data_IF_283994748520
#
_entry.id   IF_283994748520
#
_cell.length_a   1.000
_cell.length_b   1.000
_cell.length_c   1.000
_cell.angle_alpha   90.00
_cell.angle_beta   90.00
_cell.angle_gamma   90.00
#
_symmetry.space_group_name_H-M   'P 1'
#
loop_
_entity.id
_entity.type
_entity.pdbx_description
1 polymer ?
#
# COMPACT_ATOMS: atom_id res chain seq x y z
N UNK A 1 7.19 2.83 18.40
CA UNK A 1 6.39 4.06 18.07
C UNK A 1 7.72 5.10 18.59
N UNK A 2 8.51 4.72 19.06
CA UNK A 2 9.77 5.73 19.74
C UNK A 2 11.35 4.83 19.40
N UNK A 3 11.95 4.15 18.16
CA UNK A 3 12.66 3.17 18.08
C UNK A 3 13.46 3.82 16.65
N UNK A 4 13.13 4.91 16.09
CA UNK A 4 13.57 4.94 14.80
C UNK A 4 13.97 6.38 14.12
N UNK A 5 13.67 7.49 15.13
CA UNK A 5 13.84 8.89 15.20
C UNK A 5 15.14 9.24 14.83
N UNK A 6 15.95 9.62 13.84
CA UNK A 6 16.78 10.10 13.78
C UNK A 6 16.97 11.24 13.32
N UNK A 7 17.45 11.83 13.98
CA UNK A 7 17.96 13.79 13.67
C UNK A 7 18.72 13.93 12.83
N UNK A 8 18.54 14.47 11.34
CA UNK A 8 19.23 14.41 10.19
C UNK A 8 19.40 15.67 10.19
N UNK A 9 19.04 17.14 11.53
CA UNK A 9 19.62 18.57 11.21
C UNK A 9 20.10 18.89 12.40
N UNK A 10 20.86 18.00 13.09
CA UNK A 10 21.93 18.05 14.48
C UNK A 10 21.02 19.11 15.47
N UNK A 11 20.53 19.56 15.62
CA UNK A 11 19.74 20.76 16.80
C UNK A 11 19.12 20.35 17.68
N UNK A 12 19.22 19.14 17.98
CA UNK A 12 18.58 18.19 19.29
C UNK A 12 16.84 18.45 19.56
N UNK A 13 16.18 18.67 18.85
CA UNK A 13 14.56 18.83 18.55
C UNK A 13 13.93 17.96 17.74
N UNK A 14 12.87 16.91 18.26
CA UNK A 14 12.09 15.94 17.62
C UNK A 14 11.07 16.33 17.50
N UNK A 15 10.88 17.70 16.19
CA UNK A 15 9.14 18.14 16.27
C UNK A 15 8.65 17.73 15.43
N UNK A 16 7.95 16.26 15.17
CA UNK A 16 6.98 15.99 14.45
C UNK A 16 5.98 16.61 14.37
N UNK A 17 5.79 18.16 14.25
CA UNK A 17 4.89 19.17 14.15
C UNK A 17 5.17 20.30 14.12
N UNK A 18 6.14 20.31 13.12
CA UNK A 18 6.68 22.07 12.98
C UNK A 18 6.48 21.74 10.81
N UNK A 19 6.36 22.86 10.68
CA UNK A 19 5.67 23.07 9.37
C UNK A 19 6.22 22.95 8.37
N UNK A 20 7.58 22.57 8.32
CA UNK A 20 8.48 22.46 6.98
C UNK A 20 8.05 20.96 6.94
N UNK A 21 7.25 20.47 5.32
CA UNK A 21 6.70 18.99 4.76
C UNK A 21 8.06 18.53 4.20
N UNK A 22 9.33 19.05 3.99
CA UNK A 22 10.46 18.38 4.10
C UNK A 22 11.08 17.26 4.85
N UNK A 23 10.92 17.89 6.13
CA UNK A 23 11.93 17.10 6.65
C UNK A 23 10.93 15.66 6.99
N UNK A 24 9.55 15.82 7.44
CA UNK A 24 8.04 14.95 7.88
C UNK A 24 8.68 14.00 5.94
N UNK A 25 8.52 14.74 4.98
CA UNK A 25 8.26 13.80 3.07
C UNK A 25 9.93 12.95 3.82
N UNK A 26 10.70 13.53 3.55
CA UNK A 26 12.48 12.61 3.65
C UNK A 26 12.03 11.47 4.72
N UNK A 27 11.79 11.76 6.02
CA UNK A 27 11.94 10.92 7.09
C UNK A 27 10.93 9.86 6.75
N UNK A 28 9.83 10.03 6.08
CA UNK A 28 8.67 8.85 5.78
C UNK A 28 9.04 8.10 4.86
N UNK A 29 9.82 8.99 3.47
CA UNK A 29 10.69 8.20 2.60
C UNK A 29 11.64 6.85 3.36
N UNK A 30 12.86 7.49 3.88
CA UNK A 30 13.72 6.72 4.79
C UNK A 30 13.16 5.75 5.44
N UNK A 31 11.97 5.84 6.24
CA UNK A 31 10.98 5.09 6.91
C UNK A 31 10.54 3.66 5.97
N UNK A 32 9.70 4.30 4.82
CA UNK A 32 9.08 3.51 3.60
C UNK A 32 10.10 2.52 3.23
N UNK A 33 11.42 3.60 2.51
CA UNK A 33 12.61 2.89 2.23
C UNK A 33 13.05 1.23 3.21
N UNK A 34 13.31 1.71 4.47
CA UNK A 34 13.89 0.71 5.49
C UNK A 34 12.61 -0.45 6.03
N UNK A 35 11.29 0.04 5.44
CA UNK A 35 10.25 -0.94 5.73
C UNK A 35 9.73 -1.51 4.66
N UNK A 36 11.13 -1.52 3.40
CA UNK A 36 10.73 -2.27 2.26
C UNK A 36 10.15 -2.11 1.53
N UNK A 37 9.66 -0.76 1.16
CA UNK A 37 9.48 -0.17 -0.28
C UNK A 37 9.67 -0.63 -0.97
N UNK A 38 9.20 -1.12 -2.62
CA UNK A 38 10.03 -1.22 -3.49
C UNK A 38 9.18 0.03 -4.83
N UNK A 39 10.46 0.42 -5.24
CA UNK A 39 10.24 1.80 -6.26
C UNK A 39 9.40 1.05 -7.19
N UNK A 40 8.17 1.72 -7.82
CA UNK A 40 7.49 1.43 -9.06
C UNK A 40 6.53 0.43 -8.90
N UNK A 41 6.51 -0.47 -7.06
CA UNK A 41 5.33 -1.17 -7.41
C UNK A 41 4.34 -0.03 -6.56
N UNK A 42 3.19 -0.54 -7.10
CA UNK A 42 1.78 0.69 -6.22
C UNK A 42 2.03 -0.34 -4.80
N UNK A 43 1.17 0.14 -3.62
CA UNK A 43 0.79 -0.33 -2.59
C UNK A 43 -0.08 -1.45 -2.77
N UNK A 44 -1.46 -0.61 -3.46
CA UNK A 44 -2.57 -1.42 -3.78
C UNK A 44 -3.33 -0.70 -5.12
N UNK A 45 -3.90 -1.45 -5.62
CA UNK A 45 -5.07 -1.29 -6.72
C UNK A 45 -6.62 -1.67 -6.47
N UNK A 46 -7.90 -0.95 -6.80
CA UNK A 46 -8.65 -1.56 -6.50
C UNK A 46 -9.00 -2.21 -7.85
N UNK A 47 -9.96 -3.33 -7.91
CA UNK A 47 -10.52 -4.29 -8.45
C UNK A 47 -11.90 -4.98 -7.85
N UNK A 48 -12.11 -5.19 -9.39
CA UNK A 48 -13.92 -5.31 -9.57
C UNK A 48 -13.40 -7.46 -9.31
N UNK A 49 -14.63 -8.34 -8.84
CA UNK A 49 -14.41 -9.26 -8.35
C UNK A 49 -15.42 -9.90 -9.06
N UNK A 50 -15.35 -11.17 -10.09
CA UNK A 50 -16.84 -11.55 -11.11
C UNK A 50 -17.67 -12.04 -10.53
N UNK A 51 -19.05 -12.19 -10.79
CA UNK A 51 -19.69 -13.03 -9.94
C UNK A 51 -19.53 -14.24 -9.57
N UNK A 52 -19.92 -14.81 -8.08
CA UNK A 52 -19.87 -15.72 -7.90
C UNK A 52 -18.04 -16.51 -7.59
N UNK A 53 -17.26 -15.34 -7.07
CA UNK A 53 -16.05 -15.23 -6.82
C UNK A 53 -15.60 -15.77 -5.39
N UNK A 54 -14.82 -17.15 -4.96
CA UNK A 54 -14.54 -17.78 -4.08
C UNK A 54 -13.72 -16.63 -3.34
N UNK A 55 -14.25 -15.52 -2.64
CA UNK A 55 -14.23 -14.85 -1.18
C UNK A 55 -12.85 -15.45 -0.20
N UNK A 56 -13.02 -16.80 0.10
CA UNK A 56 -12.25 -17.68 0.74
C UNK A 56 -10.72 -17.50 0.21
N UNK A 57 -10.12 -16.97 -0.79
CA UNK A 57 -8.97 -16.48 -1.46
C UNK A 57 -8.86 -15.26 -0.81
N UNK A 58 -9.70 -14.20 -0.05
CA UNK A 58 -9.51 -13.45 0.42
C UNK A 58 -7.92 -13.68 1.05
N UNK A 59 -7.00 -12.67 1.49
CA UNK A 59 -6.42 -12.10 2.75
C UNK A 59 -5.00 -11.87 2.16
N UNK A 60 -4.90 -10.93 3.03
CA UNK A 60 -3.42 -10.15 3.06
C UNK A 60 -1.77 -11.07 2.89
N UNK A 61 -1.95 -12.27 3.24
CA UNK A 61 -1.09 -13.48 3.35
C UNK A 61 -1.13 -14.16 1.97
N UNK A 62 -2.57 -14.04 1.23
CA UNK A 62 -2.48 -15.29 0.32
C UNK A 62 -1.93 -14.65 -0.86
N UNK A 63 -1.13 -14.30 -0.89
CA UNK A 63 -0.35 -13.93 -2.67
C UNK A 63 -0.21 -14.85 -3.41
N UNK A 64 -0.80 -14.02 -4.65
CA UNK A 64 -0.60 -14.80 -6.12
C UNK A 64 -0.12 -13.71 -6.99
N UNK A 65 0.34 -14.87 -8.25
CA UNK A 65 0.59 -13.96 -9.39
C UNK A 65 -0.20 -12.88 -9.93
N UNK A 66 -0.47 -11.62 -10.82
CA UNK A 66 -1.16 -10.72 -11.16
C UNK A 66 -1.71 -12.04 -12.41
N UNK A 67 -0.92 -12.76 -13.26
CA UNK A 67 -1.82 -13.38 -14.30
C UNK A 67 -2.64 -14.78 -13.26
N UNK A 68 -2.30 -14.91 -12.11
CA UNK A 68 -3.42 -15.97 -11.65
C UNK A 68 -4.59 -15.38 -10.97
N UNK A 69 -4.43 -13.82 -10.30
CA UNK A 69 -5.60 -13.11 -10.47
C UNK A 69 -6.96 -12.76 -11.56
N UNK A 70 -6.06 -12.54 -12.16
CA UNK A 70 -6.43 -12.39 -13.79
C UNK A 70 -7.65 -13.64 -14.32
N UNK A 71 -6.73 -14.45 -14.27
CA UNK A 71 -7.22 -16.04 -15.03
C UNK A 71 -8.49 -16.08 -14.07
N UNK A 72 -8.60 -15.85 -12.68
CA UNK A 72 -9.89 -16.02 -11.87
C UNK A 72 -10.64 -14.71 -11.97
N UNK A 73 -10.47 -14.13 -12.88
CA UNK A 73 -11.55 -12.53 -13.22
C UNK A 73 -11.48 -11.72 -12.32
N UNK A 74 -10.51 -11.08 -11.96
CA UNK A 74 -10.51 -9.97 -11.45
C UNK A 74 -10.36 -9.31 -12.17
N UNK A 75 -10.63 -7.91 -12.02
CA UNK A 75 -10.02 -6.52 -13.32
C UNK A 75 -10.09 -5.57 -12.36
N UNK A 76 -9.29 -4.63 -13.00
CA UNK A 76 -9.18 -3.49 -11.90
C UNK A 76 -10.03 -2.51 -12.02
N UNK A 77 -10.89 -1.78 -11.16
CA UNK A 77 -11.90 -0.94 -11.09
C UNK A 77 -11.74 0.26 -12.19
N UNK A 78 -10.49 0.58 -12.83
CA UNK A 78 -10.18 1.63 -13.63
C UNK A 78 -9.66 1.32 -14.80
N UNK A 79 -10.26 -0.17 -15.64
CA UNK A 79 -10.06 -0.81 -16.75
C UNK A 79 -8.70 -0.96 -16.88
N UNK A 80 -7.69 -0.71 -16.39
CA UNK A 80 -6.27 -0.70 -16.09
C UNK A 80 -5.64 -2.37 -16.22
N UNK A 81 -4.12 -2.71 -16.37
CA UNK A 81 -4.12 -3.69 -16.09
C UNK A 81 -3.81 -3.82 -14.90
N UNK A 82 -3.82 -5.11 -14.34
CA UNK A 82 -3.45 -5.46 -12.77
C UNK A 82 -1.81 -5.92 -12.71
N UNK A 83 -1.28 -4.89 -11.76
CA UNK A 83 0.56 -4.54 -12.13
C UNK A 83 0.76 -5.83 -11.54
N UNK A 84 2.25 -6.12 -12.03
CA UNK A 84 2.83 -7.19 -11.80
C UNK A 84 3.09 -8.21 -10.42
N UNK A 85 3.78 -8.65 -9.86
CA UNK A 85 4.57 -8.96 -8.81
C UNK A 85 3.00 -9.56 -8.07
N UNK A 86 3.69 -10.32 -6.83
CA UNK A 86 2.83 -10.84 -5.87
C UNK A 86 1.93 -9.64 -4.47
N UNK A 87 0.89 -10.16 -4.54
CA UNK A 87 -0.33 -9.37 -4.06
C UNK A 87 -1.42 -10.34 -3.28
N UNK A 88 -2.05 -9.83 -2.16
CA UNK A 88 -2.76 -10.77 -1.54
C UNK A 88 -4.31 -10.17 -2.02
N UNK A 89 -5.48 -10.12 -1.63
CA UNK A 89 -6.47 -10.07 -1.83
C UNK A 89 -7.39 -9.34 -0.58
N UNK A 90 -7.40 -8.01 -0.66
CA UNK A 90 -8.17 -7.86 0.60
C UNK A 90 -9.56 -7.26 0.54
N UNK A 91 -10.99 -7.53 1.10
CA UNK A 91 -12.58 -7.12 0.92
C UNK A 91 -12.21 -6.32 2.40
N UNK A 92 -12.68 -5.24 2.30
CA UNK A 92 -12.58 -4.39 3.55
C UNK A 92 -13.98 -4.49 3.82
N UNK A 93 -15.36 -4.47 2.89
CA UNK A 93 -16.46 -4.35 3.26
C UNK A 93 -17.12 -5.80 3.12
N UNK A 94 -16.38 -6.82 3.04
CA UNK A 94 -16.77 -8.27 2.18
C UNK A 94 -16.39 -8.04 0.80
N UNK A 95 -17.90 -9.05 0.31
CA UNK A 95 -17.91 -9.64 -1.25
C UNK A 95 -18.59 -8.41 -1.65
N UNK A 96 -19.25 -7.64 -1.26
CA UNK A 96 -19.61 -6.85 -1.75
C UNK A 96 -19.78 -4.90 -1.75
N UNK A 97 -18.41 -4.92 -1.26
CA UNK A 97 -17.80 -3.61 -1.53
C UNK A 97 -16.36 -4.13 -2.20
N UNK A 98 -15.92 -2.45 -2.68
CA UNK A 98 -14.43 -2.76 -3.42
C UNK A 98 -13.38 -3.33 -2.87
N UNK A 99 -13.06 -4.22 -3.60
CA UNK A 99 -11.79 -5.49 -3.29
C UNK A 99 -10.21 -4.51 -3.97
N UNK A 100 -9.55 -4.68 -3.21
CA UNK A 100 -7.79 -4.59 -3.53
C UNK A 100 -6.84 -5.29 -3.19
N UNK A 101 -6.12 -5.05 -4.51
CA UNK A 101 -5.02 -6.05 -4.41
C UNK A 101 -3.96 -5.48 -3.80
N UNK A 102 -3.62 -5.87 -2.68
CA UNK A 102 -2.59 -5.41 -2.00
C UNK A 102 -1.06 -6.16 -2.07
N UNK A 103 -0.08 -5.32 -1.88
CA UNK A 103 1.38 -5.35 -2.73
C UNK A 103 2.14 -5.56 -1.28
N UNK A 104 4.09 -5.58 -1.35
CA UNK A 104 5.13 -5.21 -0.77
C UNK A 104 4.37 -4.01 0.21
N UNK A 105 3.96 -2.78 -0.51
CA UNK A 105 4.14 -1.79 -0.18
C UNK A 105 3.41 -1.25 0.41
N UNK A 106 2.06 -1.93 0.53
CA UNK A 106 1.15 -2.22 1.52
C UNK A 106 1.81 -2.60 2.73
N UNK A 107 2.34 -3.51 3.26
CA UNK A 107 2.91 -3.65 4.57
C UNK A 107 3.96 -3.07 4.70
N UNK A 108 4.88 -2.22 4.06
CA UNK A 108 5.60 -0.86 4.31
C UNK A 108 5.04 0.05 4.89
N UNK A 109 3.67 0.88 4.40
CA UNK A 109 2.64 1.73 5.24
C UNK A 109 2.23 0.82 6.45
N UNK A 110 1.72 0.03 6.91
CA UNK A 110 1.35 -1.17 7.94
C UNK A 110 2.14 -0.85 8.79
N UNK A 111 3.59 -1.12 9.07
CA UNK A 111 4.62 -0.81 9.34
C UNK A 111 4.05 0.59 10.61
N UNK A 112 3.94 1.80 9.95
CA UNK A 112 3.69 2.84 10.35
C UNK A 112 2.25 2.80 10.87
N UNK A 113 1.24 2.15 11.07
CA UNK A 113 -0.14 2.05 11.35
C UNK A 113 -0.91 0.99 10.74
N UNK A 114 -1.21 -0.12 11.91
CA UNK A 114 -1.47 -1.30 11.76
C UNK A 114 -3.21 -1.51 10.83
N UNK A 115 -3.62 0.08 10.60
CA UNK A 115 -5.30 0.28 10.62
C UNK A 115 -5.41 -0.10 9.34
N UNK A 116 -6.29 -1.19 8.54
CA UNK A 116 -6.14 -1.31 6.94
C UNK A 116 -6.95 0.14 6.49
N UNK A 117 -7.66 0.48 7.44
CA UNK A 117 -8.46 2.55 6.92
C UNK A 117 -7.34 3.25 6.16
N UNK A 118 -6.65 3.64 7.30
CA UNK A 118 -5.60 4.51 7.36
C UNK A 118 -4.61 3.73 6.09
N UNK A 119 -3.96 3.10 6.03
CA UNK A 119 -3.18 2.91 4.78
C UNK A 119 -4.14 2.77 3.59
N UNK A 120 -5.03 2.71 3.18
CA UNK A 120 -6.09 2.89 1.99
C UNK A 120 -5.89 4.69 2.04
N UNK A 121 -6.23 5.34 3.30
CA UNK A 121 -6.29 6.60 3.10
C UNK A 121 -5.17 6.79 2.56
N UNK A 122 -4.06 6.98 3.22
CA UNK A 122 -2.37 7.24 2.91
C UNK A 122 -2.54 6.36 1.32
N UNK A 123 -2.54 5.62 0.80
CA UNK A 123 -2.55 5.05 -0.13
C UNK A 123 -3.00 5.99 -1.64
N UNK A 124 -3.79 6.45 -1.21
CA UNK A 124 -4.88 7.02 -1.84
C UNK A 124 -4.21 8.54 -2.32
N UNK A 125 -3.56 9.04 -1.12
CA UNK A 125 -3.00 10.18 -1.51
C UNK A 125 -1.57 9.92 -2.39
N UNK A 126 -1.06 8.82 -2.14
CA UNK A 126 0.41 8.39 -2.74
C UNK A 126 0.32 8.26 -4.29
N UNK A 127 0.14 8.84 -5.30
CA UNK A 127 0.84 8.54 -6.70
C UNK A 127 2.02 8.15 -6.98
N UNK A 128 2.18 6.37 -7.70
CA UNK A 128 3.90 6.33 -8.02
C UNK A 128 3.81 7.86 -9.07
N UNK A 129 5.37 8.32 -8.84
CA UNK A 129 6.08 9.31 -9.42
C UNK A 129 6.18 9.26 -10.83
N UNK A 130 5.48 9.25 -11.89
CA UNK A 130 5.73 9.36 -13.29
C UNK A 130 7.12 9.75 -13.39
N UNK A 131 8.08 8.82 -13.97
CA UNK A 131 9.69 9.32 -14.26
C UNK A 131 9.41 10.24 -15.29
N UNK A 132 9.80 10.76 -15.88
CA UNK A 132 10.75 11.80 -16.52
C UNK A 132 11.57 10.85 -17.95
#
# INVERSE_FOLDING_TARGET
YLAYAVDFTGDGKRDIWSDDPSDALASTAAYLAKSGWQKGQPWGVEVTLPPGFNTGLAGKANKRAASEWRAMGLRRADGGAIPEGASGLLLPSGASGAGFLVYRNFHAIERYNAADSYVIGVGRSVRPAEGA
#
